data_IF_175687036207
#
_entry.id   IF_175687036207
#
_cell.length_a   1.000
_cell.length_b   1.000
_cell.length_c   1.000
_cell.angle_alpha   90.00
_cell.angle_beta   90.00
_cell.angle_gamma   90.00
#
_symmetry.space_group_name_H-M   'P 1'
#
loop_
_entity.id
_entity.type
_entity.pdbx_description
1 polymer ?
#
# COMPACT_ATOMS: atom_id res chain seq x y z
N UNK A 1 -37.12 43.73 -31.36
CA UNK A 1 -36.52 43.09 -29.98
C UNK A 1 -35.97 42.15 -30.07
N UNK A 2 -34.68 42.23 -29.70
CA UNK A 2 -33.74 41.42 -29.06
C UNK A 2 -33.60 40.90 -27.61
N UNK A 3 -34.42 39.42 -27.72
CA UNK A 3 -34.53 38.52 -26.17
C UNK A 3 -33.12 38.99 -25.58
N UNK A 4 -33.16 39.45 -24.39
CA UNK A 4 -31.83 39.64 -22.96
C UNK A 4 -31.65 38.12 -23.35
N UNK A 5 -30.77 37.70 -23.77
CA UNK A 5 -30.35 36.26 -23.14
C UNK A 5 -29.60 36.28 -21.72
N UNK A 6 -30.58 35.87 -20.98
CA UNK A 6 -30.24 35.70 -19.69
C UNK A 6 -28.35 35.37 -19.53
N UNK A 7 -27.60 35.79 -18.90
CA UNK A 7 -26.05 35.69 -18.73
C UNK A 7 -26.48 34.35 -17.69
N UNK A 8 -26.53 33.13 -18.01
CA UNK A 8 -26.04 32.00 -17.64
C UNK A 8 -25.19 31.78 -17.49
N UNK A 9 -24.09 32.25 -15.67
CA UNK A 9 -22.85 31.68 -15.80
C UNK A 9 -21.72 32.03 -15.47
N UNK A 10 -21.53 33.65 -15.40
CA UNK A 10 -19.90 34.43 -15.04
C UNK A 10 -20.44 34.97 -13.50
N UNK A 11 -20.75 34.44 -12.54
CA UNK A 11 -20.52 34.23 -10.79
C UNK A 11 -19.72 33.35 -10.15
N UNK A 12 -19.64 33.75 -9.01
CA UNK A 12 -18.73 33.00 -7.79
C UNK A 12 -19.46 31.26 -7.63
N UNK A 13 -20.59 31.56 -7.59
CA UNK A 13 -22.02 30.05 -7.34
C UNK A 13 -21.68 29.38 -8.54
N UNK A 14 -20.83 29.73 -10.02
CA UNK A 14 -20.79 28.93 -11.05
C UNK A 14 -19.93 28.15 -11.16
N UNK A 15 -18.86 28.11 -9.92
CA UNK A 15 -17.60 27.41 -9.45
C UNK A 15 -18.02 26.42 -8.58
N UNK A 16 -19.25 26.56 -7.76
CA UNK A 16 -19.08 25.20 -7.39
C UNK A 16 -20.12 23.72 -7.61
N UNK A 17 -19.78 23.07 -7.18
CA UNK A 17 -21.63 22.43 -7.35
C UNK A 17 -21.70 21.63 -5.96
N UNK A 18 -23.22 21.13 -6.00
CA UNK A 18 -23.75 20.12 -4.94
C UNK A 18 -23.45 18.46 -5.23
N UNK A 19 -23.26 18.48 -3.52
CA UNK A 19 -23.00 16.74 -3.70
C UNK A 19 -23.77 15.79 -4.87
N UNK A 20 -25.30 16.03 -4.64
CA UNK A 20 -25.70 15.45 -5.60
C UNK A 20 -25.81 15.23 -7.11
N UNK A 21 -25.40 16.78 -7.25
CA UNK A 21 -24.71 16.55 -9.06
C UNK A 21 -23.61 16.19 -9.11
N UNK A 22 -22.41 16.27 -7.60
CA UNK A 22 -21.52 15.53 -8.10
C UNK A 22 -21.33 13.70 -8.09
N UNK A 23 -22.03 13.29 -7.96
CA UNK A 23 -23.04 12.06 -7.80
C UNK A 23 -23.06 11.43 -8.96
N UNK A 24 -23.85 12.06 -9.56
CA UNK A 24 -24.75 11.85 -10.72
C UNK A 24 -23.77 12.16 -12.16
N UNK A 25 -22.62 12.83 -11.93
CA UNK A 25 -22.00 13.30 -12.71
C UNK A 25 -20.56 12.51 -12.97
N UNK A 26 -19.91 11.77 -11.94
CA UNK A 26 -19.17 11.06 -11.49
C UNK A 26 -19.68 9.48 -11.91
N UNK A 27 -20.99 9.08 -11.54
CA UNK A 27 -21.55 8.16 -11.51
C UNK A 27 -21.09 6.75 -10.54
N UNK A 28 -20.93 7.14 -9.68
CA UNK A 28 -20.00 6.42 -8.58
C UNK A 28 -21.33 6.66 -7.27
N UNK A 29 -21.26 5.62 -6.12
CA UNK A 29 -22.37 5.51 -5.20
C UNK A 29 -21.66 6.47 -3.97
N UNK A 30 -22.37 6.68 -2.91
CA UNK A 30 -21.86 7.73 -2.01
C UNK A 30 -20.49 7.41 -1.10
N UNK A 31 -21.02 6.10 -0.96
CA UNK A 31 -19.60 5.44 -0.20
C UNK A 31 -18.50 5.33 -0.83
N UNK A 32 -18.47 5.41 -2.67
CA UNK A 32 -17.27 4.99 -3.23
C UNK A 32 -16.59 7.02 -3.33
N UNK A 33 -18.00 7.95 -3.57
CA UNK A 33 -17.91 9.43 -3.59
C UNK A 33 -16.80 9.70 -2.23
N UNK A 34 -17.14 9.25 -0.95
CA UNK A 34 -16.61 9.28 0.13
C UNK A 34 -15.74 8.90 0.18
N UNK A 35 -15.48 8.00 -0.33
CA UNK A 35 -13.88 7.34 -0.35
C UNK A 35 -13.15 8.07 -1.35
N UNK A 36 -13.31 7.97 -2.57
CA UNK A 36 -12.59 9.52 -3.18
C UNK A 36 -12.33 10.59 -2.93
N UNK A 37 -13.36 10.85 -2.09
CA UNK A 37 -13.00 12.10 -1.55
C UNK A 37 -11.69 11.86 -0.32
N UNK A 38 -11.59 11.40 0.81
CA UNK A 38 -10.61 11.33 1.57
C UNK A 38 -9.37 10.67 0.93
N UNK A 39 -9.17 9.86 -0.13
CA UNK A 39 -8.34 9.62 -1.07
C UNK A 39 -7.30 10.73 -1.95
N UNK A 40 -7.73 11.32 -2.67
CA UNK A 40 -7.80 12.73 -3.38
C UNK A 40 -7.35 14.08 -2.41
N UNK A 41 -8.25 13.96 -1.06
CA UNK A 41 -8.20 15.38 -0.42
C UNK A 41 -9.39 16.26 -0.86
N UNK A 42 -10.05 16.11 -1.24
CA UNK A 42 -11.15 16.90 -1.82
C UNK A 42 -12.39 17.43 -0.71
N UNK A 43 -12.08 18.58 -0.34
CA UNK A 43 -12.98 18.40 0.97
C UNK A 43 -14.43 19.67 0.52
N UNK A 44 -15.28 19.61 1.49
CA UNK A 44 -16.77 20.25 1.07
C UNK A 44 -16.19 21.60 1.42
N UNK A 45 -16.81 22.84 0.35
CA UNK A 45 -16.66 24.23 0.55
C UNK A 45 -18.01 24.97 0.75
N UNK A 46 -17.83 25.81 1.69
CA UNK A 46 -18.97 26.86 2.04
C UNK A 46 -18.87 27.81 1.02
N UNK A 47 -19.38 28.31 0.45
CA UNK A 47 -19.89 28.94 -0.47
C UNK A 47 -20.28 30.43 -0.07
N UNK A 48 -19.51 31.41 -0.62
CA UNK A 48 -19.35 33.12 0.39
C UNK A 48 -20.83 33.84 -0.44
N UNK A 49 -21.62 32.84 -0.79
CA UNK A 49 -22.43 33.85 -2.14
C UNK A 49 -23.83 33.24 -1.53
N UNK A 50 -24.82 34.46 -1.44
CA UNK A 50 -26.02 34.51 -1.01
C UNK A 50 -26.92 33.24 -1.84
N UNK A 51 -26.12 33.47 -2.78
CA UNK A 51 -27.25 32.68 -4.39
C UNK A 51 -27.39 31.35 -3.84
N UNK A 52 -26.78 30.70 -2.77
CA UNK A 52 -26.45 29.30 -2.86
C UNK A 52 -27.07 28.64 -1.34
N UNK A 53 -28.33 27.52 -1.36
CA UNK A 53 -28.45 27.52 -0.13
C UNK A 53 -27.42 27.10 1.00
N UNK A 54 -27.29 27.47 2.10
CA UNK A 54 -26.35 27.46 3.55
C UNK A 54 -26.83 26.09 3.75
N UNK A 55 -27.69 24.93 3.74
CA UNK A 55 -28.41 24.08 4.12
C UNK A 55 -27.33 23.10 3.16
N UNK A 56 -26.67 22.93 2.57
CA UNK A 56 -26.19 22.25 1.00
C UNK A 56 -24.92 22.29 1.25
N UNK A 57 -24.12 20.55 0.60
CA UNK A 57 -22.83 20.82 1.06
C UNK A 57 -22.21 21.07 -0.56
N UNK A 58 -21.49 21.67 -0.92
CA UNK A 58 -20.89 22.00 -2.07
C UNK A 58 -19.39 21.48 -2.27
N UNK A 59 -18.96 21.80 -3.50
CA UNK A 59 -17.30 21.33 -3.82
C UNK A 59 -17.66 22.10 -4.84
N UNK A 60 -15.84 22.35 -5.28
CA UNK A 60 -15.11 22.88 -6.36
C UNK A 60 -15.42 22.55 -7.29
N UNK A 61 -15.81 22.91 -8.47
CA UNK A 61 -16.58 22.38 -9.85
C UNK A 61 -14.93 21.80 -10.62
N UNK A 62 -13.58 22.25 -10.10
CA UNK A 62 -12.10 22.26 -10.56
C UNK A 62 -11.82 21.08 -9.78
N UNK A 63 -11.89 20.80 -8.70
CA UNK A 63 -11.64 19.37 -7.74
C UNK A 63 -12.57 18.18 -8.51
N UNK A 64 -13.97 18.33 -8.41
CA UNK A 64 -14.83 17.50 -8.93
C UNK A 64 -14.12 17.06 -10.38
N UNK A 65 -13.42 18.03 -11.32
CA UNK A 65 -13.30 17.65 -13.18
C UNK A 65 -11.86 16.77 -13.19
N UNK A 66 -10.80 16.84 -12.05
CA UNK A 66 -9.84 16.30 -11.48
C UNK A 66 -9.90 15.04 -11.44
N UNK A 67 -11.04 14.78 -10.09
CA UNK A 67 -11.37 13.58 -9.96
C UNK A 67 -12.24 12.65 -10.94
N UNK A 68 -12.39 13.25 -12.03
CA UNK A 68 -13.43 12.91 -13.19
C UNK A 68 -12.23 12.13 -14.33
N UNK A 69 -11.23 12.57 -14.27
CA UNK A 69 -10.05 12.02 -14.83
C UNK A 69 -9.20 10.97 -14.50
N UNK A 70 -9.66 10.50 -12.97
CA UNK A 70 -8.49 9.58 -12.34
C UNK A 70 -8.99 8.16 -12.82
N UNK A 71 -7.72 7.46 -13.15
CA UNK A 71 -8.11 6.12 -12.70
C UNK A 71 -8.95 5.36 -12.11
N UNK A 72 -9.21 5.60 -11.05
CA UNK A 72 -9.71 5.78 -9.52
C UNK A 72 -11.15 4.78 -10.10
N UNK A 73 -11.75 6.12 -10.99
CA UNK A 73 -12.84 6.15 -10.94
C UNK A 73 -13.49 4.76 -12.29
N UNK A 74 -12.19 4.23 -13.16
CA UNK A 74 -12.16 2.96 -13.85
C UNK A 74 -12.29 1.96 -13.44
N UNK A 75 -11.34 2.28 -12.69
CA UNK A 75 -11.20 1.22 -11.62
C UNK A 75 -12.43 0.63 -10.73
N UNK A 76 -13.48 1.28 -10.18
CA UNK A 76 -14.48 1.39 -9.41
C UNK A 76 -15.62 0.75 -10.44
N UNK A 77 -15.46 1.51 -11.30
CA UNK A 77 -16.55 0.78 -12.25
C UNK A 77 -16.19 -0.47 -12.71
N UNK A 78 -15.15 -0.56 -13.41
CA UNK A 78 -14.64 -1.91 -13.54
C UNK A 78 -15.18 -3.34 -12.19
N UNK A 79 -14.67 -3.10 -11.01
CA UNK A 79 -15.54 -3.30 -10.08
C UNK A 79 -16.62 -3.50 -10.03
N UNK A 80 -17.73 -2.53 -10.24
CA UNK A 80 -19.09 -2.41 -10.59
C UNK A 80 -19.91 -3.49 -10.92
N UNK A 81 -19.09 -3.78 -12.37
CA UNK A 81 -19.16 -4.87 -13.48
C UNK A 81 -19.13 -5.98 -12.73
N UNK A 82 -17.90 -5.91 -12.17
CA UNK A 82 -17.44 -7.52 -12.14
C UNK A 82 -18.86 -8.06 -10.88
N UNK A 83 -19.17 -7.06 -9.90
CA UNK A 83 -20.50 -7.37 -9.05
C UNK A 83 -21.14 -7.74 -9.42
N UNK A 84 -21.40 -7.04 -10.66
CA UNK A 84 -22.70 -7.43 -11.42
C UNK A 84 -23.17 -8.57 -11.75
N UNK A 85 -21.67 -9.15 -12.38
CA UNK A 85 -21.78 -10.30 -13.46
C UNK A 85 -21.89 -11.14 -12.39
N UNK A 86 -21.01 -11.27 -11.04
CA UNK A 86 -21.04 -12.33 -10.21
C UNK A 86 -22.32 -12.61 -9.20
N UNK A 87 -23.24 -11.38 -9.12
CA UNK A 87 -24.72 -11.48 -8.72
C UNK A 87 -25.43 -11.78 -9.21
N UNK A 88 -25.20 -11.66 -11.47
CA UNK A 88 -25.88 -12.64 -12.36
C UNK A 88 -25.69 -14.32 -12.29
N UNK A 89 -24.62 -14.57 -12.14
CA UNK A 89 -24.11 -15.80 -11.99
C UNK A 89 -24.64 -16.16 -10.77
N UNK A 90 -25.09 -15.93 -9.52
CA UNK A 90 -25.56 -16.53 -8.58
C UNK A 90 -26.50 -16.48 -9.21
N UNK A 91 -27.34 -15.88 -9.52
CA UNK A 91 -28.96 -15.58 -9.40
C UNK A 91 -29.38 -16.96 -10.79
N UNK A 92 -27.84 -17.18 -11.48
CA UNK A 92 -28.72 -18.26 -12.26
C UNK A 92 -27.87 -19.95 -11.76
N UNK A 93 -26.94 -19.68 -10.29
CA UNK A 93 -26.87 -20.71 -9.40
C UNK A 93 -25.56 -21.76 -10.21
N UNK A 94 -24.73 -20.39 -11.00
CA UNK A 94 -23.62 -21.08 -11.60
C UNK A 94 -22.30 -20.51 -10.66
N UNK A 95 -22.36 -21.31 -9.85
CA UNK A 95 -20.96 -21.01 -8.48
C UNK A 95 -19.93 -21.04 -8.98
N UNK A 96 -18.85 -21.92 -10.14
CA UNK A 96 -17.62 -21.85 -10.37
C UNK A 96 -17.64 -20.55 -11.10
N UNK A 97 -18.24 -20.03 -11.99
CA UNK A 97 -18.40 -18.64 -12.96
C UNK A 97 -18.30 -17.73 -11.50
N UNK A 98 -18.84 -17.77 -10.63
CA UNK A 98 -19.35 -16.48 -9.79
C UNK A 98 -18.01 -16.32 -8.77
N UNK A 99 -17.07 -17.81 -8.35
CA UNK A 99 -16.18 -18.05 -7.64
C UNK A 99 -14.96 -17.61 -8.71
N UNK A 100 -14.09 -17.66 -10.18
CA UNK A 100 -13.75 -17.43 -10.86
C UNK A 100 -13.63 -15.73 -11.03
N UNK A 101 -15.41 -14.78 -11.58
CA UNK A 101 -15.13 -13.84 -11.32
C UNK A 101 -14.99 -12.73 -9.78
N UNK A 102 -15.29 -13.61 -8.49
CA UNK A 102 -14.54 -13.23 -7.21
C UNK A 102 -13.14 -13.20 -7.58
N UNK A 103 -12.73 -14.06 -7.66
CA UNK A 103 -11.07 -13.89 -7.53
C UNK A 103 -10.47 -13.31 -8.26
N UNK A 104 -11.13 -12.92 -9.42
CA UNK A 104 -10.95 -11.99 -10.61
C UNK A 104 -10.51 -10.21 -10.02
N UNK A 105 -11.24 -10.15 -8.95
CA UNK A 105 -11.46 -9.04 -8.43
C UNK A 105 -10.23 -8.40 -7.88
N UNK A 106 -9.49 -7.73 -8.54
CA UNK A 106 -8.70 -6.61 -7.91
C UNK A 106 -8.56 -5.80 -7.45
N UNK A 107 -7.79 -5.80 -6.36
CA UNK A 107 -8.15 -4.64 -5.64
C UNK A 107 -7.54 -3.54 -5.86
N UNK A 108 -8.37 -2.51 -5.45
CA UNK A 108 -7.95 -0.85 -6.03
C UNK A 108 -6.52 -0.30 -5.36
N UNK A 109 -5.72 -0.65 -6.43
CA UNK A 109 -4.40 0.32 -6.15
C UNK A 109 -4.45 1.68 -5.84
N UNK A 110 -3.88 1.98 -4.94
CA UNK A 110 -3.84 3.17 -4.52
C UNK A 110 -2.60 3.80 -4.47
N UNK A 111 -1.48 3.14 -5.14
CA UNK A 111 0.21 3.54 -5.19
C UNK A 111 -0.01 4.77 -5.72
N UNK A 112 -0.57 5.10 -7.26
CA UNK A 112 -0.16 6.01 -8.01
C UNK A 112 -1.13 7.64 -7.24
N UNK A 113 -1.63 7.21 -6.34
CA UNK A 113 -2.39 8.72 -5.77
C UNK A 113 -0.96 8.87 -4.36
N UNK A 114 -0.63 7.87 -4.00
CA UNK A 114 0.48 8.65 -2.62
C UNK A 114 1.89 8.70 -3.20
N UNK A 115 1.93 8.31 -4.91
CA UNK A 115 3.03 9.18 -5.13
C UNK A 115 2.69 10.03 -5.55
N UNK A 116 1.87 11.02 -5.93
CA UNK A 116 0.98 12.32 -6.39
C UNK A 116 1.14 13.04 -5.67
N UNK A 117 0.48 12.64 -4.33
CA UNK A 117 0.41 13.47 -3.00
C UNK A 117 1.59 13.23 -2.15
N UNK A 118 2.47 12.52 -2.03
CA UNK A 118 3.81 12.45 -1.16
C UNK A 118 4.98 12.19 -2.04
N UNK A 119 5.09 13.02 -2.93
CA UNK A 119 6.78 12.87 -3.99
C UNK A 119 7.62 12.59 -3.14
N UNK A 120 8.07 12.74 -2.29
CA UNK A 120 9.58 12.77 -1.08
C UNK A 120 8.85 11.89 0.10
N UNK A 121 9.45 11.16 0.76
CA UNK A 121 9.79 10.78 1.89
C UNK A 121 9.36 11.49 3.11
N UNK A 122 9.98 12.49 3.16
CA UNK A 122 9.89 14.02 4.23
C UNK A 122 8.42 14.54 4.19
N UNK A 123 7.95 14.72 2.92
CA UNK A 123 6.47 15.18 2.96
C UNK A 123 5.30 13.69 3.38
N UNK A 124 5.61 12.77 2.90
CA UNK A 124 4.82 11.86 4.06
C UNK A 124 4.87 11.82 5.20
N UNK A 125 6.36 11.84 6.30
CA UNK A 125 6.71 12.31 7.43
C UNK A 125 5.77 12.97 7.92
N UNK A 126 6.19 14.32 7.35
CA UNK A 126 5.33 15.31 7.39
C UNK A 126 3.59 14.96 7.98
N UNK A 127 3.17 14.06 7.61
CA UNK A 127 1.30 13.73 7.65
C UNK A 127 1.30 12.21 8.30
N UNK A 128 2.61 12.09 9.23
CA UNK A 128 2.27 10.86 9.71
C UNK A 128 2.01 10.56 11.15
N UNK A 129 1.78 12.03 11.87
CA UNK A 129 1.38 12.35 12.86
C UNK A 129 0.24 11.76 13.30
N UNK A 130 -0.56 12.22 12.48
CA UNK A 130 -2.86 12.07 12.10
C UNK A 130 -2.41 10.73 11.95
N UNK A 131 -1.97 9.92 10.45
CA UNK A 131 -2.73 8.37 10.52
C UNK A 131 -1.56 7.93 11.83
N UNK A 132 -0.67 7.74 12.58
CA UNK A 132 -0.32 6.80 13.96
C UNK A 132 -0.98 7.11 14.99
N UNK A 133 -1.64 8.32 15.15
CA UNK A 133 -2.45 8.79 16.03
C UNK A 133 -4.04 7.84 15.95
N UNK A 134 -4.59 7.99 14.59
CA UNK A 134 -5.78 7.18 14.34
C UNK A 134 -5.74 5.49 14.62
N UNK A 135 -3.90 4.78 13.98
CA UNK A 135 -3.79 3.52 13.63
C UNK A 135 -3.92 3.31 15.89
N UNK A 136 -3.31 3.82 16.01
CA UNK A 136 -3.15 3.65 18.01
C UNK A 136 -4.60 3.86 18.66
N UNK A 137 -5.77 4.69 18.06
CA UNK A 137 -6.90 4.74 18.20
C UNK A 137 -7.66 3.41 18.11
N UNK A 138 -7.39 2.82 16.79
CA UNK A 138 -7.93 1.78 16.41
C UNK A 138 -7.74 0.42 16.73
N UNK A 139 -6.09 0.39 16.89
CA UNK A 139 -5.81 -0.32 18.20
C UNK A 139 -6.56 -1.23 19.02
N UNK A 140 -7.05 -0.38 19.70
CA UNK A 140 -7.83 -0.55 21.35
C UNK A 140 -9.18 -0.41 20.97
N UNK A 141 -9.59 -0.21 20.16
CA UNK A 141 -11.10 -0.44 19.68
C UNK A 141 -11.62 -1.86 19.74
N UNK A 142 -12.34 -1.80 20.12
CA UNK A 142 -13.22 -3.39 20.24
C UNK A 142 -14.09 -3.98 18.99
N UNK A 143 -13.92 -4.93 18.29
CA UNK A 143 -14.95 -5.24 17.52
C UNK A 143 -16.40 -5.03 17.42
N UNK A 144 -16.80 -4.43 16.59
CA UNK A 144 -18.46 -3.84 16.90
C UNK A 144 -18.96 -3.90 15.27
N UNK A 145 -19.96 -4.97 14.86
CA UNK A 145 -20.34 -5.60 13.71
C UNK A 145 -21.41 -4.49 13.30
N UNK A 146 -21.85 -3.92 14.09
CA UNK A 146 -23.22 -2.64 14.07
C UNK A 146 -22.56 -0.82 13.15
N UNK A 147 -20.65 -0.98 14.04
CA UNK A 147 -20.25 -0.04 13.42
C UNK A 147 -19.54 -0.31 12.02
N UNK A 148 -19.37 -1.48 11.91
CA UNK A 148 -19.08 -2.04 10.39
C UNK A 148 -17.54 -2.41 10.75
N UNK A 149 -16.64 -2.33 11.98
CA UNK A 149 -15.59 -2.68 12.58
C UNK A 149 -15.13 -4.02 12.48
N UNK A 150 -14.15 -4.84 11.32
CA UNK A 150 -13.79 -5.48 11.05
C UNK A 150 -12.62 -6.20 12.06
N UNK A 151 -12.80 -7.64 12.55
CA UNK A 151 -11.60 -7.70 13.48
C UNK A 151 -10.49 -8.08 12.62
N UNK A 152 -10.40 -8.41 11.26
CA UNK A 152 -8.85 -8.19 10.72
C UNK A 152 -8.58 -6.85 10.43
N UNK A 153 -8.94 -6.16 9.55
CA UNK A 153 -8.50 -4.42 9.97
C UNK A 153 -7.77 -4.42 11.38
N UNK A 154 -8.63 -4.31 12.35
CA UNK A 154 -8.31 -4.62 13.92
C UNK A 154 -6.95 -4.94 14.38
N UNK A 155 -7.19 -6.20 13.45
CA UNK A 155 -5.67 -6.82 13.69
C UNK A 155 -4.02 -6.47 12.53
N UNK A 156 -4.77 -5.78 11.63
CA UNK A 156 -3.33 -5.33 10.76
C UNK A 156 -3.63 -3.88 11.36
N UNK A 157 -4.03 -2.92 12.27
CA UNK A 157 -3.55 -1.93 12.83
C UNK A 157 -3.17 -1.88 14.27
N UNK A 158 -3.25 -3.30 14.96
CA UNK A 158 -2.00 -3.55 15.89
C UNK A 158 -0.85 -3.91 15.11
N UNK A 159 -0.65 -4.78 14.06
CA UNK A 159 0.56 -4.91 13.67
C UNK A 159 1.33 -4.03 13.03
N UNK A 160 0.76 -2.85 12.44
CA UNK A 160 1.59 -2.26 12.19
C UNK A 160 2.03 -0.98 13.36
N UNK A 161 1.48 -0.95 14.22
CA UNK A 161 1.56 0.09 15.40
C UNK A 161 2.91 -0.57 16.30
N UNK A 162 2.74 -2.27 16.26
CA UNK A 162 3.59 -2.86 16.93
C UNK A 162 4.89 -2.78 15.97
N UNK A 163 5.01 -2.71 14.57
CA UNK A 163 5.73 -3.04 13.83
C UNK A 163 6.53 -1.48 14.00
N UNK A 164 5.67 -0.87 13.91
CA UNK A 164 6.45 0.73 14.39
C UNK A 164 7.29 1.10 15.85
N UNK A 165 6.31 0.55 16.65
CA UNK A 165 7.49 0.65 17.60
C UNK A 165 8.78 -0.10 18.02
N UNK A 166 8.45 -1.38 16.74
CA UNK A 166 9.76 -1.94 16.76
C UNK A 166 10.76 -1.46 16.39
N UNK A 167 10.60 -0.88 15.19
CA UNK A 167 11.42 0.00 14.46
C UNK A 167 12.23 1.42 15.17
N UNK A 168 11.31 2.03 16.05
CA UNK A 168 11.36 3.09 16.87
C UNK A 168 12.37 2.69 17.93
N UNK A 169 12.05 1.48 18.42
CA UNK A 169 12.79 0.77 19.77
C UNK A 169 14.59 0.38 19.06
N UNK A 170 14.58 -0.21 17.74
CA UNK A 170 15.42 -0.48 17.37
C UNK A 170 16.19 0.74 16.75
N UNK A 171 15.90 1.47 16.38
CA UNK A 171 16.45 2.64 15.92
C UNK A 171 16.92 3.95 16.75
N UNK A 172 16.03 3.67 17.98
CA UNK A 172 16.85 4.57 19.51
C UNK A 172 16.56 6.28 18.70
N UNK A 173 15.48 6.24 17.99
CA UNK A 173 15.33 7.90 17.82
C UNK A 173 14.22 8.27 18.69
N UNK A 174 13.71 7.84 19.76
CA UNK A 174 12.48 8.40 20.86
C UNK A 174 13.45 9.61 21.42
N UNK A 175 12.62 11.12 21.50
CA UNK A 175 13.20 11.70 22.50
C UNK A 175 12.49 12.40 23.14
N UNK A 176 11.48 12.74 23.50
CA UNK A 176 10.85 12.60 24.62
C UNK A 176 9.85 12.08 24.66
N UNK A 177 8.54 12.10 26.00
CA UNK A 177 7.75 11.38 25.88
C UNK A 177 6.87 12.14 27.01
N UNK A 178 5.39 12.14 26.95
CA UNK A 178 4.46 12.95 27.92
C UNK A 178 3.19 11.88 28.31
N UNK A 179 3.23 11.86 29.71
CA UNK A 179 1.90 11.20 30.02
C UNK A 179 0.63 11.67 30.11
N UNK A 180 -0.24 11.82 29.80
CA UNK A 180 -1.68 12.42 29.49
C UNK A 180 -2.86 11.80 30.57
N UNK A 181 -4.46 12.73 30.83
CA UNK A 181 -5.22 12.00 30.78
C UNK A 181 -5.90 11.44 29.92
N UNK A 182 -5.39 11.60 28.82
CA UNK A 182 -5.57 11.47 27.42
C UNK A 182 -5.32 10.21 26.34
N UNK A 183 -4.00 10.06 27.14
CA UNK A 183 -2.97 8.68 26.61
C UNK A 183 -1.40 9.84 26.78
N UNK A 184 -0.98 8.57 26.61
CA UNK A 184 1.06 8.72 25.82
C UNK A 184 1.02 9.74 24.67
N UNK A 185 1.94 10.74 24.66
CA UNK A 185 2.30 11.57 24.11
C UNK A 185 3.89 11.11 23.79
N UNK A 186 4.22 10.68 22.34
CA UNK A 186 5.46 10.03 22.01
C UNK A 186 6.00 11.17 20.67
N UNK A 187 7.01 11.90 21.24
CA UNK A 187 8.21 12.36 19.80
C UNK A 187 9.55 11.72 19.86
N UNK A 188 9.52 11.37 18.33
CA UNK A 188 10.03 10.96 17.49
C UNK A 188 10.69 12.02 16.32
N UNK A 189 12.22 11.46 16.47
CA UNK A 189 12.91 12.22 15.37
C UNK A 189 13.33 11.75 14.42
N UNK A 190 12.90 11.51 12.95
CA UNK A 190 13.30 10.41 12.03
C UNK A 190 13.66 11.88 10.83
N UNK A 191 14.80 11.70 10.26
CA UNK A 191 15.44 12.31 8.85
C UNK A 191 15.24 13.66 9.36
N UNK A 192 15.85 14.30 11.08
CA UNK A 192 15.10 15.63 11.26
C UNK A 192 13.74 16.15 11.13
N UNK A 193 13.14 15.39 11.01
CA UNK A 193 11.61 15.44 10.93
C UNK A 193 11.18 15.30 12.76
N UNK A 194 10.24 15.99 12.98
CA UNK A 194 9.77 15.95 14.52
C UNK A 194 8.49 15.31 14.52
N UNK A 195 7.99 14.00 15.10
CA UNK A 195 7.10 13.38 14.44
C UNK A 195 6.10 13.19 16.26
N UNK A 196 5.23 14.04 16.42
CA UNK A 196 4.86 13.33 17.45
C UNK A 196 2.93 13.67 17.41
N UNK A 197 3.23 11.67 17.96
CA UNK A 197 1.39 10.99 18.13
C UNK A 197 1.07 10.90 19.27
N UNK A 198 -0.56 10.46 19.52
CA UNK A 198 -0.89 10.50 20.66
C UNK A 198 -1.40 8.58 20.52
N UNK A 199 -0.78 7.99 21.81
CA UNK A 199 -1.36 6.64 22.09
C UNK A 199 -2.53 6.47 23.00
N UNK A 200 -3.73 6.15 22.62
CA UNK A 200 -4.45 6.33 23.94
C UNK A 200 -4.30 5.51 25.09
N UNK A 201 -4.51 5.72 26.23
CA UNK A 201 -4.47 4.10 27.30
C UNK A 201 -5.14 3.06 26.75
N UNK A 202 -4.68 1.91 27.17
CA UNK A 202 -5.54 0.41 26.89
C UNK A 202 -6.55 0.30 27.89
N UNK A 203 -8.11 1.22 27.67
CA UNK A 203 -8.78 0.88 28.40
C UNK A 203 -10.16 0.43 27.28
N UNK A 204 -11.24 0.02 27.17
CA UNK A 204 -12.00 -0.40 26.71
C UNK A 204 -12.52 0.62 26.56
N UNK A 205 -13.01 1.20 25.06
CA UNK A 205 -13.59 2.26 24.92
C UNK A 205 -15.15 1.97 24.14
N UNK A 206 -16.00 2.71 24.55
CA UNK A 206 -17.23 2.26 23.39
C UNK A 206 -17.56 3.03 22.41
N UNK A 207 -18.06 3.04 20.92
CA UNK A 207 -17.95 3.55 19.89
C UNK A 207 -19.22 4.71 19.89
N UNK A 208 -18.66 5.94 20.30
CA UNK A 208 -20.43 6.91 20.18
C UNK A 208 -20.97 6.92 19.13
N UNK A 209 -22.52 7.04 18.98
CA UNK A 209 -22.96 6.92 17.78
C UNK A 209 -23.26 7.79 16.87
N UNK A 210 -22.28 8.70 17.55
CA UNK A 210 -22.47 10.28 16.67
C UNK A 210 -21.33 10.53 15.60
N UNK A 211 -20.22 9.09 15.55
CA UNK A 211 -19.58 8.86 14.93
C UNK A 211 -19.40 8.07 12.91
N UNK A 212 -19.58 8.56 12.02
CA UNK A 212 -19.80 7.78 11.16
C UNK A 212 -18.36 6.49 10.71
N UNK A 213 -18.63 5.24 11.63
CA UNK A 213 -17.28 4.65 11.49
C UNK A 213 -17.10 4.49 9.97
N UNK A 214 -17.77 4.42 8.86
CA UNK A 214 -18.02 3.85 7.97
C UNK A 214 -16.98 5.06 6.67
N UNK A 215 -16.36 6.26 7.69
CA UNK A 215 -15.45 7.25 7.09
C UNK A 215 -14.30 6.80 7.59
N UNK A 216 -14.41 6.06 8.94
CA UNK A 216 -13.25 6.42 9.50
C UNK A 216 -12.11 4.99 8.63
N UNK A 217 -13.80 3.82 8.95
CA UNK A 217 -12.80 2.56 8.33
C UNK A 217 -12.09 3.30 6.79
N UNK A 218 -12.66 3.98 6.16
CA UNK A 218 -12.20 4.19 4.83
C UNK A 218 -10.52 4.71 4.85
N UNK A 219 -10.65 5.26 5.78
CA UNK A 219 -9.21 5.62 6.41
C UNK A 219 -8.11 5.01 7.05
N UNK A 220 -9.07 3.56 7.82
CA UNK A 220 -7.83 2.82 7.79
C UNK A 220 -7.24 1.59 7.23
N UNK A 221 -8.44 1.57 5.89
CA UNK A 221 -8.11 1.11 4.67
C UNK A 221 -6.96 1.80 3.69
N UNK A 222 -7.03 3.00 3.70
CA UNK A 222 -5.72 3.71 3.12
C UNK A 222 -4.38 3.75 3.41
N UNK A 223 -4.63 3.43 5.66
CA UNK A 223 -3.65 3.37 5.70
C UNK A 223 -2.66 2.08 5.66
N UNK A 224 -3.58 1.04 5.99
CA UNK A 224 -3.59 -0.23 5.85
C UNK A 224 -2.59 -0.63 4.18
N UNK A 225 -2.66 -0.20 3.66
CA UNK A 225 -2.84 -0.14 1.70
C UNK A 225 -1.57 0.58 1.82
N UNK A 226 -1.24 1.35 2.78
CA UNK A 226 0.08 2.11 2.47
C UNK A 226 1.15 1.72 3.31
N UNK A 227 1.04 0.94 4.05
CA UNK A 227 1.62 -0.47 4.90
C UNK A 227 1.84 -1.17 3.67
N UNK A 228 0.99 -1.58 3.07
CA UNK A 228 1.55 -3.40 2.62
C UNK A 228 1.81 -2.87 1.39
N UNK A 229 1.94 -1.66 1.15
CA UNK A 229 2.70 -1.56 -0.28
C UNK A 229 3.82 -1.85 -0.16
N UNK A 230 4.60 -1.02 0.71
CA UNK A 230 6.25 -1.48 1.20
C UNK A 230 6.18 -3.22 1.08
N UNK A 231 5.79 -3.68 1.61
CA UNK A 231 5.84 -5.31 1.81
C UNK A 231 6.26 -5.78 0.38
N UNK A 232 5.30 -5.49 -0.45
CA UNK A 232 5.71 -5.91 -2.21
C UNK A 232 6.65 -5.27 -2.94
N UNK A 233 7.68 -4.31 -2.23
CA UNK A 233 8.65 -3.88 -2.82
C UNK A 233 9.88 -3.92 -2.35
N UNK A 234 11.05 -4.52 -2.87
CA UNK A 234 12.27 -4.22 -2.19
C UNK A 234 13.14 -3.07 -2.68
N UNK A 235 13.62 -2.28 -2.00
CA UNK A 235 14.12 -0.78 -2.27
C UNK A 235 15.55 -1.06 -2.56
N UNK A 236 16.43 -1.16 -3.78
CA UNK A 236 17.70 -1.50 -4.22
C UNK A 236 18.17 -0.28 -5.10
N UNK A 237 19.57 -0.16 -4.51
CA UNK A 237 20.13 0.98 -5.13
C UNK A 237 20.32 1.21 -6.36
N UNK A 238 20.52 2.17 -7.24
CA UNK A 238 20.11 2.26 -9.21
C UNK A 238 21.41 1.27 -9.42
N UNK A 239 22.60 1.14 -9.01
CA UNK A 239 23.38 0.19 -9.80
C UNK A 239 23.08 -0.95 -9.68
N UNK A 240 21.85 -1.86 -9.03
CA UNK A 240 21.35 -2.61 -9.63
C UNK A 240 21.19 -3.45 -10.90
N UNK A 241 20.30 -1.89 -11.47
CA UNK A 241 19.98 -1.95 -12.55
C UNK A 241 21.46 -2.70 -14.15
N UNK A 242 22.56 -1.85 -13.57
CA UNK A 242 23.28 -1.62 -14.10
C UNK A 242 24.17 -3.18 -14.22
N UNK A 243 24.16 -3.32 -12.75
CA UNK A 243 24.98 -4.68 -12.32
C UNK A 243 24.00 -6.01 -13.45
N UNK A 244 22.84 -5.91 -12.99
CA UNK A 244 21.83 -6.98 -13.84
C UNK A 244 22.14 -7.00 -15.42
N UNK A 245 21.78 -5.66 -15.81
CA UNK A 245 22.64 -5.70 -17.26
C UNK A 245 23.43 -6.57 -17.50
N UNK A 246 24.39 -5.83 -16.87
CA UNK A 246 25.96 -6.16 -17.18
C UNK A 246 26.19 -8.17 -17.13
N UNK A 247 25.76 -8.43 -16.00
CA UNK A 247 25.65 -9.97 -16.02
C UNK A 247 24.60 -10.69 -16.48
N UNK A 248 23.66 -9.73 -17.46
CA UNK A 248 22.05 -10.63 -18.10
C UNK A 248 21.66 -11.71 -17.27
N UNK A 249 21.94 -11.30 -16.03
CA UNK A 249 21.09 -12.08 -15.06
C UNK A 249 20.41 -10.75 -13.85
N UNK A 250 19.22 -11.04 -13.20
CA UNK A 250 18.37 -10.14 -12.07
C UNK A 250 19.72 -10.83 -10.98
N UNK A 251 20.14 -9.64 -10.26
CA UNK A 251 21.14 -9.81 -9.27
C UNK A 251 20.51 -9.94 -7.74
N UNK A 252 20.77 -10.70 -7.07
CA UNK A 252 20.00 -10.94 -5.78
C UNK A 252 19.74 -8.85 -5.20
N UNK A 253 18.97 -8.74 -4.76
CA UNK A 253 18.26 -7.76 -4.58
C UNK A 253 18.79 -7.15 -2.73
N UNK A 254 19.40 -8.09 -2.17
CA UNK A 254 19.58 -7.89 -0.84
C UNK A 254 21.24 -7.24 -1.00
N UNK A 255 21.80 -7.60 -1.82
CA UNK A 255 23.23 -7.25 -1.99
C UNK A 255 23.16 -5.42 -2.16
N UNK A 256 22.06 -5.06 -2.91
CA UNK A 256 22.12 -3.65 -2.90
C UNK A 256 20.96 -3.16 -2.57
N UNK A 257 20.33 -3.41 -1.49
CA UNK A 257 19.45 -2.86 -0.21
C UNK A 257 19.94 -1.35 0.20
N UNK A 258 19.28 -0.43 0.27
CA UNK A 258 20.00 1.17 0.81
C UNK A 258 20.34 0.77 2.02
N UNK A 259 21.70 1.33 1.51
CA UNK A 259 22.56 0.91 3.17
C UNK A 259 23.92 -0.22 3.01
N UNK A 260 23.40 -1.34 2.52
CA UNK A 260 24.53 -2.08 2.00
C UNK A 260 25.65 -1.74 1.22
N UNK A 261 26.77 -2.07 1.59
CA UNK A 261 28.29 -2.02 1.05
C UNK A 261 27.99 -2.66 -0.16
N UNK A 262 27.72 -2.00 -1.50
CA UNK A 262 27.63 -2.23 -2.80
C UNK A 262 28.84 -2.95 -3.21
N UNK A 263 28.54 -4.30 -4.10
CA UNK A 263 29.64 -5.01 -5.00
C UNK A 263 30.46 -3.73 -5.86
N UNK A 264 31.53 -4.39 -6.01
CA UNK A 264 32.72 -3.17 -6.91
C UNK A 264 32.19 -2.87 -8.20
N UNK A 265 32.05 -1.65 -8.54
CA UNK A 265 30.98 -1.78 -10.29
C UNK A 265 32.54 -1.16 -10.72
N UNK A 266 32.31 -2.06 -11.80
CA UNK A 266 33.71 -1.87 -13.15
C UNK A 266 32.97 -0.53 -14.16
N UNK A 267 32.96 0.41 -14.85
CA UNK A 267 32.69 1.32 -15.42
C UNK A 267 33.01 0.57 -16.72
N UNK A 268 32.38 0.42 -18.04
CA UNK A 268 32.10 0.13 -19.06
C UNK A 268 33.06 0.74 -20.07
N UNK A 269 33.27 2.55 -19.64
CA UNK A 269 34.19 3.47 -20.26
C UNK A 269 36.14 3.19 -19.63
N UNK A 270 36.17 2.53 -18.65
CA UNK A 270 37.46 2.29 -18.37
C UNK A 270 38.11 1.31 -18.95
N UNK A 271 38.60 1.62 -20.03
CA UNK A 271 39.10 0.95 -20.96
C UNK A 271 40.39 -0.11 -20.43
N UNK A 272 39.79 -1.35 -19.57
CA UNK A 272 40.68 -2.85 -19.29
C UNK A 272 40.18 -3.84 -19.93
N UNK A 273 40.92 -4.70 -20.35
CA UNK A 273 40.12 -6.05 -21.07
C UNK A 273 39.86 -6.71 -20.02
N UNK A 274 38.32 -6.85 -20.52
CA UNK A 274 37.28 -7.19 -19.59
C UNK A 274 37.17 -8.74 -20.17
N UNK A 275 37.97 -10.20 -19.53
CA UNK A 275 37.58 -11.12 -19.73
C UNK A 275 36.64 -11.98 -18.70
N UNK A 276 35.10 -11.86 -18.79
CA UNK A 276 34.15 -11.51 -17.90
C UNK A 276 34.08 -13.65 -17.26
N UNK A 277 35.30 -14.06 -17.64
CA UNK A 277 35.95 -15.80 -16.73
C UNK A 277 37.01 -15.45 -15.75
N UNK A 278 37.59 -14.38 -15.72
CA UNK A 278 38.95 -14.19 -14.81
C UNK A 278 38.70 -13.61 -13.20
N UNK A 279 37.26 -13.16 -13.02
CA UNK A 279 37.06 -12.96 -11.37
C UNK A 279 35.83 -14.19 -10.64
N UNK A 280 37.39 -15.09 -10.38
CA UNK A 280 37.06 -16.47 -9.27
C UNK A 280 35.72 -16.51 -8.45
N UNK A 281 35.49 -17.96 -9.39
CA UNK A 281 34.91 -19.21 -8.38
C UNK A 281 35.85 -19.38 -7.92
N UNK A 282 36.05 -19.14 -6.52
CA UNK A 282 37.02 -20.31 -5.96
C UNK A 282 37.04 -21.61 -5.90
N UNK A 283 37.77 -21.89 -7.08
CA UNK A 283 38.14 -23.11 -7.99
C UNK A 283 38.23 -24.22 -6.82
N UNK A 284 38.78 -24.16 -5.71
CA UNK A 284 39.18 -24.93 -4.62
C UNK A 284 37.75 -25.57 -3.85
N UNK A 285 36.61 -24.06 -4.25
CA UNK A 285 35.35 -24.13 -3.30
C UNK A 285 34.67 -25.07 -4.03
N UNK A 286 34.33 -25.29 -5.34
CA UNK A 286 33.92 -25.94 -6.28
C UNK A 286 34.54 -27.09 -6.76
N UNK A 287 35.97 -27.79 -6.67
CA UNK A 287 36.73 -28.79 -6.21
C UNK A 287 36.11 -29.77 -4.91
N UNK A 288 36.40 -28.93 -4.11
CA UNK A 288 36.24 -29.72 -2.69
C UNK A 288 34.47 -30.23 -2.84
N UNK A 289 33.36 -29.28 -3.14
CA UNK A 289 32.21 -29.81 -3.34
C UNK A 289 32.00 -30.81 -4.22
N UNK A 290 32.76 -30.79 -5.46
CA UNK A 290 32.64 -32.17 -6.58
C UNK A 290 33.63 -33.14 -5.82
N UNK A 291 34.32 -33.44 -4.95
CA UNK A 291 35.05 -34.46 -4.49
C UNK A 291 33.94 -34.95 -3.55
N UNK A 292 33.20 -34.04 -2.65
CA UNK A 292 32.33 -34.97 -1.37
C UNK A 292 31.19 -34.86 -2.55
N UNK A 293 30.47 -34.88 -3.29
CA UNK A 293 29.82 -35.69 -4.59
C UNK A 293 30.36 -36.89 -5.23
N UNK A 294 31.18 -36.92 -5.49
CA UNK A 294 31.82 -38.07 -6.11
C UNK A 294 32.32 -39.54 -4.83
N UNK A 295 32.24 -38.85 -3.80
CA UNK A 295 32.64 -39.80 -2.24
C UNK A 295 31.32 -40.21 -1.65
N UNK A 296 30.36 -39.31 -1.84
CA UNK A 296 29.11 -40.09 -2.17
C UNK A 296 28.37 -40.87 -2.82
N UNK A 297 28.80 -40.55 -4.35
CA UNK A 297 28.04 -41.23 -5.58
C UNK A 297 28.89 -42.97 -5.56
N UNK A 298 30.41 -42.59 -4.85
CA UNK A 298 31.10 -43.64 -5.03
C UNK A 298 30.37 -44.89 -4.00
N UNK A 299 30.13 -44.47 -2.68
CA UNK A 299 29.32 -44.92 -1.57
C UNK A 299 28.27 -45.42 -1.74
N UNK A 300 27.45 -45.17 -2.69
CA UNK A 300 25.66 -45.44 -3.53
C UNK A 300 26.63 -46.56 -4.52
N UNK A 301 27.49 -46.86 -5.26
CA UNK A 301 27.36 -47.46 -6.47
C UNK A 301 28.20 -48.81 -6.25
N UNK A 302 29.23 -48.48 -4.65
CA UNK A 302 29.25 -49.79 -4.18
C UNK A 302 28.37 -50.48 -3.25
N UNK A 303 26.95 -50.23 -2.61
CA UNK A 303 26.08 -50.68 -2.26
C UNK A 303 25.45 -51.33 -3.33
N UNK A 304 25.33 -51.17 -4.33
CA UNK A 304 24.07 -51.44 -5.52
C UNK A 304 24.89 -52.50 -6.09
N UNK A 305 26.27 -53.41 -6.21
CA UNK A 305 27.37 -54.20 -6.91
C UNK A 305 27.44 -55.21 -6.11
N UNK A 306 26.89 -55.13 -4.64
CA UNK A 306 27.30 -56.58 -4.35
C UNK A 306 26.07 -57.39 -4.16
N UNK A 307 24.52 -56.98 -4.45
CA UNK A 307 23.53 -57.86 -4.31
C UNK A 307 23.20 -58.55 -5.59
N UNK A 308 24.05 -58.23 -6.96
CA UNK A 308 23.60 -58.69 -8.41
C UNK A 308 24.34 -59.58 -8.82
N UNK A 309 25.50 -60.64 -8.07
CA UNK A 309 25.55 -62.01 -8.88
C UNK A 309 25.55 -63.28 -7.97
N UNK A 310 25.03 -63.72 -7.50
CA UNK A 310 25.09 -65.70 -7.65
C UNK A 310 23.84 -66.18 -7.34
N UNK A 311 23.23 -67.18 -8.27
CA UNK A 311 23.00 -68.41 -8.57
C UNK A 311 21.45 -68.81 -8.12
N UNK A 312 20.85 -69.37 -9.06
CA UNK A 312 19.67 -70.04 -9.12
C UNK A 312 20.22 -71.37 -8.32
N UNK A 313 19.45 -71.99 -7.76
CA UNK A 313 19.52 -73.51 -7.66
C UNK A 313 18.58 -74.11 -6.43
N UNK A 314 17.48 -74.86 -7.07
CA UNK A 314 16.35 -75.78 -5.97
C UNK A 314 15.21 -74.70 -5.42
#
# INVERSE_FOLDING_TARGET
>A
MQKKLKVKGKGNASNFISRRKCLSKLGVTLSQFRMLCILKGVYPKVPNTSKLDKNKIYYSKKDIKLLSNDQLIDQLNGQRIIAKRIKKYIAQCDLTKARIASDLKEPLSITHILVERYPTLVSALKDLDDALSFIALFSILTVDVDAGIDGETLNECKNIINNFFLFVSKSKCLTRTFVSVKGIYYEVEILNQKILWLHPHELPQSVPELIDMRVMSCYTELIEKLGSVAESRSFVQPQWIFDSINAIELQPESKYAVGATLPPHLSPFDQFDYEPSKDIIDVDVAQSALNELKDEIKSQTDNDVEEGENDELL
#
